data_IF_707683952368
#
_entry.id   IF_707683952368
#
_cell.length_a   1.000
_cell.length_b   1.000
_cell.length_c   1.000
_cell.angle_alpha   90.00
_cell.angle_beta   90.00
_cell.angle_gamma   90.00
#
_symmetry.space_group_name_H-M   'P 1'
#
loop_
_entity.id
_entity.type
_entity.pdbx_description
1 polymer ?
#
# COMPACT_ATOMS: atom_id res chain seq x y z
N UNK A 1 -0.91 11.90 -21.06
CA UNK A 1 0.16 12.11 -20.27
C UNK A 1 0.67 10.69 -19.55
N UNK A 2 -0.41 9.90 -18.74
CA UNK A 2 -0.44 8.80 -18.28
C UNK A 2 -0.37 7.56 -19.14
N UNK A 3 -0.77 7.50 -20.08
CA UNK A 3 -1.30 6.49 -21.06
C UNK A 3 0.32 5.85 -21.85
N UNK A 4 1.22 7.09 -22.22
CA UNK A 4 2.66 7.22 -22.30
C UNK A 4 3.44 6.45 -21.06
N UNK A 5 3.25 7.02 -20.11
CA UNK A 5 4.05 6.52 -18.79
C UNK A 5 3.76 4.59 -18.67
N UNK A 6 2.13 4.01 -18.82
CA UNK A 6 1.89 3.29 -18.84
C UNK A 6 2.11 2.57 -19.76
N UNK A 7 2.39 2.40 -20.99
CA UNK A 7 2.70 1.96 -22.74
C UNK A 7 4.24 1.83 -22.17
N UNK A 8 5.43 2.34 -21.85
CA UNK A 8 6.76 2.38 -21.28
C UNK A 8 6.71 1.50 -20.11
N UNK A 9 6.47 1.60 -19.10
CA UNK A 9 6.12 0.61 -18.13
C UNK A 9 5.91 -0.86 -18.52
N UNK A 10 4.32 -0.94 -18.75
CA UNK A 10 4.04 -2.09 -19.53
C UNK A 10 4.93 -2.46 -20.81
N UNK A 11 5.55 -2.33 -21.37
CA UNK A 11 6.67 -2.70 -22.52
C UNK A 11 8.12 -2.88 -21.78
N UNK A 12 8.33 -2.63 -21.06
CA UNK A 12 9.72 -2.79 -20.17
C UNK A 12 9.42 -3.96 -19.59
N UNK A 13 10.15 -5.51 -20.13
CA UNK A 13 10.60 -6.21 -19.24
C UNK A 13 10.54 -6.46 -18.37
N UNK A 14 11.72 -5.77 -17.47
CA UNK A 14 11.89 -5.81 -16.11
C UNK A 14 10.76 -4.79 -15.12
N UNK A 15 10.46 -4.18 -15.64
CA UNK A 15 9.61 -2.98 -14.51
C UNK A 15 8.62 -3.97 -14.77
N UNK A 16 8.01 -4.48 -15.39
CA UNK A 16 6.57 -5.60 -15.74
C UNK A 16 7.41 -6.78 -14.83
N UNK A 17 7.99 -7.69 -15.06
CA UNK A 17 8.39 -9.03 -14.61
C UNK A 17 8.11 -8.68 -12.94
N UNK A 18 9.18 -7.53 -12.27
CA UNK A 18 9.13 -6.46 -11.09
C UNK A 18 7.67 -6.63 -10.43
N UNK A 19 6.70 -5.76 -11.11
CA UNK A 19 5.39 -6.06 -10.86
C UNK A 19 4.76 -6.73 -10.48
N UNK A 20 5.10 -7.80 -11.32
CA UNK A 20 4.34 -9.62 -11.41
C UNK A 20 4.63 -9.88 -9.94
N UNK A 21 6.09 -9.98 -10.26
CA UNK A 21 6.91 -9.92 -9.08
C UNK A 21 6.33 -9.75 -7.47
N UNK A 22 6.35 -8.22 -7.70
CA UNK A 22 5.86 -7.69 -6.08
C UNK A 22 4.35 -8.39 -6.05
N UNK A 23 3.69 -8.76 -7.01
CA UNK A 23 1.91 -8.84 -7.06
C UNK A 23 2.13 -10.31 -6.24
N UNK A 24 3.10 -11.29 -6.58
CA UNK A 24 3.14 -12.78 -5.96
C UNK A 24 4.16 -12.41 -4.67
N UNK A 25 4.67 -11.66 -4.26
CA UNK A 25 5.25 -12.04 -2.86
C UNK A 25 4.54 -10.88 -2.19
N UNK A 26 3.76 -9.94 -2.30
CA UNK A 26 3.08 -9.09 -1.30
C UNK A 26 1.65 -10.25 -0.43
N UNK A 27 1.73 -10.01 0.83
CA UNK A 27 0.43 -10.19 1.19
C UNK A 27 -0.66 -10.21 0.82
N UNK A 28 -1.59 -10.20 0.09
CA UNK A 28 -2.53 -10.17 -0.24
C UNK A 28 -3.86 -9.83 0.95
N UNK A 29 -4.50 -8.83 1.64
CA UNK A 29 -5.57 -8.99 2.41
C UNK A 29 -6.63 -10.01 1.77
N UNK A 30 -6.55 -11.07 2.42
CA UNK A 30 -7.53 -12.25 2.29
C UNK A 30 -9.43 -11.52 3.13
N UNK A 31 -10.27 -11.37 2.26
CA UNK A 31 -11.61 -11.00 2.82
C UNK A 31 -12.08 -12.54 2.51
N UNK A 32 -12.95 -12.59 2.84
CA UNK A 32 -14.18 -13.75 3.41
C UNK A 32 -14.97 -13.72 1.79
N UNK A 33 -15.19 -12.92 1.79
CA UNK A 33 -16.20 -12.46 0.86
C UNK A 33 -16.19 -11.22 -0.30
N UNK A 34 -16.17 -10.96 -1.52
CA UNK A 34 -16.31 -10.10 -2.31
C UNK A 34 -16.40 -9.03 -1.82
N UNK A 35 -17.99 -9.13 -1.15
CA UNK A 35 -18.97 -8.25 -0.84
C UNK A 35 -17.93 -7.10 0.37
N UNK A 36 -17.40 -7.45 0.97
CA UNK A 36 -16.56 -7.57 2.15
C UNK A 36 -15.59 -6.13 1.53
N UNK A 37 -15.35 -6.05 -0.22
CA UNK A 37 -14.08 -4.73 -1.13
C UNK A 37 -15.13 -4.13 -0.81
N UNK A 38 -15.04 -3.09 -0.31
CA UNK A 38 -15.47 -1.34 -0.46
C UNK A 38 -14.82 -0.80 -0.10
N UNK A 39 -14.95 0.89 -0.93
CA UNK A 39 -14.62 2.05 -0.90
C UNK A 39 -13.79 2.12 0.63
N UNK A 40 -14.95 2.25 1.48
CA UNK A 40 -14.57 2.27 3.03
C UNK A 40 -13.29 1.37 3.66
N UNK A 41 -13.05 0.34 3.12
CA UNK A 41 -11.88 -0.38 3.32
C UNK A 41 -10.22 0.12 2.76
N UNK A 42 -10.61 1.14 1.92
CA UNK A 42 -9.65 2.06 1.75
C UNK A 42 -9.08 3.32 2.58
N UNK A 43 -7.55 3.33 3.44
CA UNK A 43 -7.27 4.30 4.32
C UNK A 43 -6.35 5.20 3.25
N UNK A 44 -6.56 6.15 3.41
CA UNK A 44 -5.00 7.40 2.95
C UNK A 44 -4.29 7.12 4.01
N UNK A 45 -2.88 7.16 3.30
CA UNK A 45 -1.95 6.83 4.51
C UNK A 45 -1.87 8.11 5.60
N UNK A 46 -2.25 9.22 4.97
CA UNK A 46 -1.99 10.26 5.58
C UNK A 46 -3.37 10.22 6.94
N UNK A 47 -4.21 9.92 6.51
CA UNK A 47 -5.28 9.55 7.87
C UNK A 47 -5.34 8.44 8.44
N UNK A 48 -4.10 8.09 8.06
CA UNK A 48 -3.80 6.65 9.21
C UNK A 48 -2.40 7.83 10.65
N UNK A 49 -2.83 7.76 11.81
CA UNK A 49 -2.40 8.74 12.33
C UNK A 49 -2.09 7.60 14.07
N UNK A 50 -2.88 6.25 14.00
CA UNK A 50 -2.90 5.43 15.35
C UNK A 50 -1.34 4.47 15.15
N UNK A 51 -0.69 4.44 16.37
CA UNK A 51 0.33 3.63 15.89
C UNK A 51 0.42 2.13 16.73
N UNK A 52 -0.88 2.23 17.25
CA UNK A 52 -1.28 0.37 17.68
C UNK A 52 -2.08 -0.13 16.40
N UNK A 53 -2.45 0.79 15.80
CA UNK A 53 -3.44 0.39 13.88
C UNK A 53 -2.06 -0.58 13.27
N UNK A 54 -1.01 0.71 13.02
CA UNK A 54 -0.09 0.80 12.16
C UNK A 54 0.72 -0.73 12.53
N UNK A 55 1.11 -0.82 13.98
CA UNK A 55 1.65 -2.34 14.59
C UNK A 55 0.76 -3.21 14.37
N UNK A 56 -0.21 -3.02 14.55
CA UNK A 56 -1.54 -4.90 14.52
C UNK A 56 -1.25 -5.01 13.23
N UNK A 57 -1.70 -4.03 11.89
CA UNK A 57 -1.42 -4.76 10.52
C UNK A 57 -0.40 -4.36 10.07
N UNK A 58 0.79 -4.53 10.65
CA UNK A 58 2.34 -5.27 10.10
C UNK A 58 2.67 -3.82 9.34
N UNK A 59 2.26 -2.91 9.40
CA UNK A 59 2.15 -1.57 8.74
C UNK A 59 3.67 -0.76 9.14
N UNK A 60 4.69 -1.42 9.11
CA UNK A 60 6.13 -1.27 9.76
C UNK A 60 6.60 0.04 8.23
N UNK A 61 6.29 -0.48 7.05
CA UNK A 61 7.05 0.83 6.19
C UNK A 61 6.63 2.11 6.33
N UNK A 62 5.18 2.26 6.65
CA UNK A 62 4.19 3.56 6.70
C UNK A 62 4.55 4.12 8.22
N UNK A 63 4.66 3.31 8.98
CA UNK A 63 5.47 4.19 9.96
C UNK A 63 6.76 4.51 9.97
N UNK A 64 7.69 3.92 9.01
CA UNK A 64 9.40 4.21 8.61
C UNK A 64 8.83 5.49 7.73
N UNK A 65 8.09 5.64 6.89
CA UNK A 65 7.48 6.67 6.06
C UNK A 65 7.25 8.10 7.05
N UNK A 66 6.64 7.97 7.62
CA UNK A 66 5.71 8.66 8.96
C UNK A 66 6.96 9.28 9.27
N UNK A 67 7.92 8.28 10.45
CA UNK A 67 8.63 8.99 11.05
C UNK A 67 10.00 9.99 10.51
N UNK A 68 9.83 9.28 9.37
CA UNK A 68 11.07 10.15 8.13
C UNK A 68 10.23 12.00 7.55
N UNK A 69 8.92 11.69 7.20
CA UNK A 69 8.35 12.62 6.67
C UNK A 69 7.50 13.86 8.45
N UNK A 70 8.09 13.17 9.41
CA UNK A 70 7.96 14.22 10.91
C UNK A 70 6.34 14.23 10.76
N UNK A 71 5.40 13.32 10.42
CA UNK A 71 4.18 13.11 10.45
C UNK A 71 3.62 12.59 11.69
N UNK A 72 2.21 13.36 12.25
CA UNK A 72 1.60 12.79 13.51
C UNK A 72 1.35 11.59 13.75
N UNK A 73 1.97 11.19 14.51
CA UNK A 73 1.48 9.84 14.95
C UNK A 73 1.07 9.56 16.61
N UNK A 74 0.01 8.94 16.66
CA UNK A 74 -0.74 8.59 18.25
C UNK A 74 -0.69 7.49 18.63
N UNK A 75 -0.64 7.54 19.91
CA UNK A 75 0.20 6.15 20.87
C UNK A 75 -1.22 5.88 21.54
N UNK A 76 -2.05 5.32 20.98
CA UNK A 76 -3.47 5.10 21.68
C UNK A 76 -3.44 3.31 22.00
#
# INVERSE_FOLDING_TARGET
NFEILFYKVFHNKYLFNYIIKQIQITEWIEYEDTDQINLDNRKRFKDIVSLKWMIKNKQYQLLKCKLYANELIDID
#
